data_IF_017298405043
#
_entry.id   IF_017298405043
#
_cell.length_a   1.000
_cell.length_b   1.000
_cell.length_c   1.000
_cell.angle_alpha   90.00
_cell.angle_beta   90.00
_cell.angle_gamma   90.00
#
_symmetry.space_group_name_H-M   'P 1'
#
loop_
_entity.id
_entity.type
_entity.pdbx_description
1 polymer ?
#
# COMPACT_ATOMS: atom_id res chain seq x y z
N UNK A 1 -13.73 -38.88 21.07
CA UNK A 1 -14.08 -37.71 20.38
C UNK A 1 -13.19 -37.42 19.35
N UNK A 2 -13.56 -37.62 18.36
CA UNK A 2 -12.35 -37.23 17.09
C UNK A 2 -12.40 -36.22 16.61
N UNK A 3 -10.91 -35.39 16.24
CA UNK A 3 -10.89 -33.97 16.35
C UNK A 3 -11.02 -33.64 14.77
N UNK A 4 -12.22 -32.81 14.33
CA UNK A 4 -12.20 -32.57 13.37
C UNK A 4 -11.15 -31.79 12.26
N UNK A 5 -11.45 -32.03 11.07
CA UNK A 5 -10.28 -31.84 10.28
C UNK A 5 -10.36 -29.83 10.19
N UNK A 6 -9.44 -29.19 10.37
CA UNK A 6 -8.77 -27.66 10.35
C UNK A 6 -9.46 -27.12 8.87
N UNK A 7 -10.31 -26.32 9.13
CA UNK A 7 -10.74 -25.44 7.84
C UNK A 7 -10.05 -24.47 7.34
N UNK A 8 -9.17 -25.04 6.30
CA UNK A 8 -8.32 -24.25 5.63
C UNK A 8 -8.92 -22.85 5.81
N UNK A 9 -8.76 -21.91 5.87
CA UNK A 9 -8.77 -20.18 5.78
C UNK A 9 -8.77 -20.41 4.17
N UNK A 10 -10.28 -19.77 3.22
CA UNK A 10 -10.40 -19.52 2.13
C UNK A 10 -9.89 -17.62 2.53
N UNK A 11 -8.70 -17.17 2.33
CA UNK A 11 -8.26 -16.11 2.51
C UNK A 11 -7.60 -16.06 0.67
N UNK A 12 -8.63 -14.76 -0.08
CA UNK A 12 -8.13 -14.84 -1.15
C UNK A 12 -7.00 -15.02 -1.63
N UNK A 13 -6.58 -15.85 -2.80
CA UNK A 13 -5.37 -16.13 -3.19
C UNK A 13 -4.30 -15.20 -3.55
N UNK A 14 -4.22 -14.61 -2.49
CA UNK A 14 -2.67 -14.04 -2.42
C UNK A 14 -1.55 -14.65 -3.82
N UNK A 15 -1.52 -13.90 -4.50
CA UNK A 15 -0.63 -14.71 -5.89
C UNK A 15 0.19 -15.14 -4.79
N UNK A 16 1.52 -16.27 -5.10
CA UNK A 16 2.41 -16.58 -4.25
C UNK A 16 3.66 -15.76 -4.30
N UNK A 17 4.05 -14.94 -5.11
CA UNK A 17 4.30 -13.74 -5.10
C UNK A 17 3.06 -12.51 -4.81
N UNK A 18 3.79 -11.79 -3.74
CA UNK A 18 3.21 -10.46 -2.84
C UNK A 18 3.12 -9.30 -3.92
N UNK A 19 3.23 -9.65 -5.18
CA UNK A 19 2.26 -8.54 -6.64
C UNK A 19 0.92 -8.51 -5.76
N UNK A 20 0.52 -7.15 -5.97
CA UNK A 20 -1.24 -6.59 -5.68
C UNK A 20 -2.03 -7.11 -6.77
N UNK A 21 -2.99 -7.18 -7.11
CA UNK A 21 -3.52 -7.78 -8.20
C UNK A 21 -3.27 -6.93 -9.56
N UNK A 22 -3.20 -6.93 -10.62
CA UNK A 22 -2.22 -6.83 -11.51
C UNK A 22 -3.49 -5.42 -11.64
N UNK A 23 -4.87 -4.98 -11.42
CA UNK A 23 -5.44 -3.31 -11.02
C UNK A 23 -5.21 -2.57 -9.92
N UNK A 24 -4.08 -2.76 -9.14
CA UNK A 24 -4.05 -2.04 -7.91
C UNK A 24 -3.25 -1.05 -8.59
N UNK A 25 -1.94 -1.36 -8.95
CA UNK A 25 -1.36 0.42 -9.75
C UNK A 25 -2.18 1.06 -10.43
N UNK A 26 -2.74 0.43 -11.26
CA UNK A 26 -3.59 1.41 -12.40
C UNK A 26 -4.55 2.35 -11.49
N UNK A 27 -5.36 1.27 -10.24
CA UNK A 27 -6.23 2.31 -9.62
C UNK A 27 -5.39 3.19 -8.72
N UNK A 28 -4.11 3.00 -8.34
CA UNK A 28 -3.68 4.46 -7.55
C UNK A 28 -3.17 5.29 -8.47
N UNK A 29 -2.83 5.28 -9.83
CA UNK A 29 -2.21 5.48 -11.12
C UNK A 29 -3.37 7.08 -11.01
N UNK A 30 -4.72 6.42 -11.24
CA UNK A 30 -6.28 6.87 -11.22
C UNK A 30 -6.43 7.60 -10.42
N UNK A 31 -5.88 7.45 -8.70
CA UNK A 31 -6.19 8.97 -7.79
C UNK A 31 -4.88 9.94 -7.74
N UNK A 32 -4.12 9.81 -8.83
CA UNK A 32 -2.99 10.82 -8.89
C UNK A 32 -3.85 12.18 -9.34
N UNK A 33 -5.03 11.72 -10.16
CA UNK A 33 -5.83 12.96 -11.04
C UNK A 33 -5.49 14.61 -10.27
N UNK A 34 -5.47 15.25 -10.62
CA UNK A 34 -4.86 16.38 -10.22
C UNK A 34 -3.67 17.01 -9.18
N UNK A 35 -2.85 15.92 -9.25
CA UNK A 35 -1.63 15.85 -8.85
C UNK A 35 -0.59 15.89 -9.80
N UNK A 36 -0.52 15.19 -10.89
CA UNK A 36 0.02 15.05 -11.92
C UNK A 36 1.00 15.68 -12.45
N UNK A 37 0.63 16.88 -12.40
CA UNK A 37 1.03 18.16 -13.16
C UNK A 37 2.49 18.19 -11.80
N UNK A 38 2.43 18.30 -10.86
CA UNK A 38 3.07 18.40 -9.56
C UNK A 38 4.07 17.18 -9.63
N UNK A 39 3.77 16.02 -9.62
CA UNK A 39 4.80 14.70 -9.97
C UNK A 39 5.73 15.41 -10.89
N UNK A 40 5.19 15.80 -12.43
CA UNK A 40 6.16 16.11 -13.39
C UNK A 40 7.11 16.98 -13.31
N UNK A 41 6.39 18.29 -11.91
CA UNK A 41 7.22 19.04 -11.64
C UNK A 41 8.42 18.20 -10.69
N UNK A 42 8.20 17.68 -9.70
CA UNK A 42 9.08 17.06 -8.89
C UNK A 42 10.17 16.05 -9.74
N UNK A 43 9.55 15.12 -10.67
CA UNK A 43 10.39 14.67 -11.95
C UNK A 43 11.59 15.85 -12.83
N UNK A 44 10.82 16.73 -13.20
CA UNK A 44 11.72 17.56 -13.66
C UNK A 44 13.30 18.17 -12.51
N UNK A 45 12.71 18.70 -11.43
CA UNK A 45 13.66 18.82 -10.25
C UNK A 45 14.64 17.53 -10.49
N UNK A 46 14.33 16.39 -10.11
CA UNK A 46 14.80 15.11 -10.22
C UNK A 46 16.19 15.02 -11.46
N UNK A 47 15.40 14.92 -12.83
CA UNK A 47 16.13 14.88 -14.09
C UNK A 47 16.86 16.47 -13.98
N UNK A 48 17.04 18.00 -13.46
CA UNK A 48 17.54 18.52 -13.58
C UNK A 48 18.84 18.45 -12.75
N UNK A 49 18.48 17.50 -10.95
CA UNK A 49 19.71 17.34 -10.17
C UNK A 49 20.53 16.57 -10.65
N UNK A 50 19.67 15.62 -11.83
CA UNK A 50 20.87 14.46 -12.43
C UNK A 50 21.54 15.04 -13.53
N UNK A 51 21.50 16.12 -14.21
CA UNK A 51 21.59 16.88 -15.55
C UNK A 51 23.00 17.46 -14.63
N UNK A 52 22.74 18.55 -13.68
CA UNK A 52 24.13 19.15 -12.95
C UNK A 52 25.09 18.22 -12.00
N UNK A 53 24.86 16.92 -11.53
CA UNK A 53 25.78 16.08 -11.58
C UNK A 53 26.48 15.46 -13.12
N UNK A 54 25.79 15.43 -13.90
CA UNK A 54 26.67 15.12 -15.09
C UNK A 54 27.37 16.06 -15.48
N UNK A 55 26.90 17.75 -15.34
CA UNK A 55 27.52 18.39 -16.30
C UNK A 55 28.67 18.51 -14.70
N UNK A 56 28.60 18.43 -13.70
CA UNK A 56 29.90 18.81 -12.54
C UNK A 56 30.90 17.34 -12.82
N UNK A 57 30.65 16.00 -13.44
CA UNK A 57 31.68 15.01 -13.28
C UNK A 57 32.11 15.05 -14.92
N UNK A 58 31.47 16.48 -15.89
CA UNK A 58 31.85 16.67 -16.96
C UNK A 58 32.83 17.16 -16.96
N UNK A 59 32.51 18.81 -16.04
CA UNK A 59 33.23 19.66 -15.95
C UNK A 59 35.02 19.10 -14.78
N UNK A 60 35.04 18.15 -14.02
CA UNK A 60 35.55 17.83 -12.88
C UNK A 60 36.76 16.92 -14.35
N UNK A 61 36.14 16.35 -14.96
CA UNK A 61 37.00 15.36 -16.19
C UNK A 61 37.74 16.37 -17.37
N UNK A 62 36.94 17.93 -17.52
CA UNK A 62 38.01 18.89 -18.38
C UNK A 62 39.22 19.48 -17.27
N UNK A 63 38.65 19.74 -16.59
CA UNK A 63 39.36 20.56 -15.47
C UNK A 63 40.86 19.86 -15.14
N UNK A 64 40.82 18.28 -14.77
CA UNK A 64 41.75 17.37 -14.96
C UNK A 64 42.64 17.19 -15.59
N UNK A 65 41.96 16.81 -17.10
CA UNK A 65 42.80 17.16 -18.48
C UNK A 65 43.74 18.05 -18.44
N UNK A 66 43.04 19.72 -18.11
CA UNK A 66 43.67 20.69 -18.00
C UNK A 66 44.67 20.54 -17.46
N UNK A 67 44.87 20.31 -16.64
CA UNK A 67 45.76 20.20 -15.46
C UNK A 67 47.35 19.24 -15.61
N UNK A 68 46.59 17.99 -15.95
CA UNK A 68 47.66 16.90 -16.86
C UNK A 68 48.47 17.64 -18.50
N UNK A 69 47.48 18.51 -18.86
CA UNK A 69 47.76 19.34 -20.27
C UNK A 69 48.78 20.44 -20.06
N UNK A 70 49.18 20.56 -18.34
CA UNK A 70 49.87 21.81 -18.04
C UNK A 70 49.46 22.75 -18.19
N UNK A 71 48.60 23.58 -18.38
CA UNK A 71 47.29 24.85 -18.60
C UNK A 71 47.56 25.67 -17.42
N UNK A 72 48.07 26.85 -17.78
CA UNK A 72 47.99 28.03 -16.43
C UNK A 72 46.66 27.61 -16.14
N UNK A 73 47.56 27.95 -14.72
CA UNK A 73 46.29 28.18 -13.57
C UNK A 73 44.92 28.93 -13.38
N UNK A 74 45.27 30.47 -14.19
CA UNK A 74 43.97 31.04 -14.27
C UNK A 74 43.28 30.29 -15.32
N UNK A 75 43.54 29.56 -16.64
CA UNK A 75 42.55 28.69 -16.82
C UNK A 75 41.43 27.82 -16.87
N UNK A 76 42.36 27.06 -15.28
CA UNK A 76 41.77 25.77 -14.60
C UNK A 76 41.02 26.29 -13.66
N UNK A 77 40.80 27.51 -13.42
CA UNK A 77 40.22 28.17 -12.23
C UNK A 77 38.67 28.27 -12.47
N UNK A 78 37.76 28.84 -13.68
CA UNK A 78 36.66 28.60 -14.07
C UNK A 78 36.05 26.93 -13.97
N UNK A 79 36.67 26.03 -14.46
CA UNK A 79 36.01 24.36 -14.44
C UNK A 79 36.34 24.50 -12.59
N UNK A 80 37.31 24.56 -12.11
CA UNK A 80 37.47 24.83 -10.19
C UNK A 80 36.10 25.54 -9.95
N UNK A 81 35.81 26.63 -9.87
CA UNK A 81 34.55 27.26 -9.35
C UNK A 81 33.68 26.46 -9.93
N UNK A 82 33.65 26.42 -11.17
CA UNK A 82 31.77 24.86 -11.33
C UNK A 82 31.85 23.89 -11.00
N UNK A 83 32.45 23.07 -10.48
CA UNK A 83 32.77 21.80 -9.71
C UNK A 83 32.96 22.13 -8.39
N UNK A 84 32.82 23.41 -7.77
CA UNK A 84 32.10 23.41 -6.41
C UNK A 84 30.86 23.94 -6.47
N UNK A 85 30.20 24.91 -7.68
CA UNK A 85 28.99 25.68 -7.45
C UNK A 85 27.84 24.77 -7.98
N UNK A 86 28.29 23.54 -9.13
CA UNK A 86 27.37 22.25 -9.69
C UNK A 86 27.13 21.12 -8.39
N UNK A 87 27.37 21.23 -7.29
CA UNK A 87 26.64 20.71 -6.46
C UNK A 87 25.91 21.46 -5.59
N UNK A 88 26.02 22.46 -5.21
CA UNK A 88 25.46 23.47 -4.29
C UNK A 88 23.78 23.80 -5.28
N UNK A 89 24.27 23.37 -6.76
CA UNK A 89 22.86 23.89 -7.49
C UNK A 89 22.36 22.16 -7.58
N UNK A 90 22.91 21.50 -7.31
CA UNK A 90 22.21 19.62 -7.61
C UNK A 90 21.34 19.73 -6.34
N UNK A 91 22.09 20.07 -5.14
CA UNK A 91 21.77 20.40 -3.32
C UNK A 91 20.10 21.20 -3.88
N UNK A 92 20.46 21.86 -4.54
CA UNK A 92 18.86 22.82 -4.49
C UNK A 92 17.72 21.88 -5.32
N UNK A 93 17.88 21.38 -6.18
CA UNK A 93 17.26 20.36 -6.82
C UNK A 93 16.90 19.44 -6.67
N UNK A 94 17.49 19.00 -5.69
CA UNK A 94 17.06 17.87 -4.55
C UNK A 94 16.51 18.00 -3.90
N UNK A 95 16.47 19.37 -2.87
CA UNK A 95 15.71 19.98 -1.78
C UNK A 95 14.59 20.12 -2.29
N UNK A 96 14.37 20.87 -3.58
CA UNK A 96 12.92 21.05 -4.48
C UNK A 96 12.46 20.26 -4.99
N UNK A 97 12.97 19.30 -5.59
CA UNK A 97 12.53 17.51 -5.69
C UNK A 97 11.45 16.78 -4.32
N UNK A 98 12.50 16.89 -3.44
CA UNK A 98 11.90 16.23 -2.55
C UNK A 98 10.74 17.21 -1.30
N UNK A 99 10.72 18.82 -1.64
CA UNK A 99 9.74 19.37 -0.99
C UNK A 99 8.27 19.36 -1.74
N UNK A 100 8.73 19.43 -3.43
CA UNK A 100 7.51 19.24 -3.85
C UNK A 100 6.40 17.61 -3.95
N UNK A 101 7.65 16.53 -3.48
CA UNK A 101 7.21 14.91 -3.26
C UNK A 101 6.35 15.11 -1.86
N UNK A 102 6.83 15.31 -0.63
CA UNK A 102 6.84 15.76 0.06
C UNK A 102 4.81 15.88 0.25
N UNK A 103 4.72 17.40 -0.06
CA UNK A 103 3.67 18.16 -0.40
C UNK A 103 3.03 17.40 -1.26
N UNK A 104 2.93 17.15 -2.96
CA UNK A 104 2.03 16.28 -3.10
C UNK A 104 1.67 15.13 -2.06
N UNK A 105 2.43 14.14 -1.77
CA UNK A 105 2.09 13.01 -1.04
C UNK A 105 1.06 13.19 0.17
N UNK A 106 1.29 14.52 0.68
CA UNK A 106 0.43 15.15 2.03
C UNK A 106 -0.43 15.46 1.73
N UNK A 107 -0.67 15.80 0.55
CA UNK A 107 -2.28 16.10 -0.19
C UNK A 107 -3.30 15.41 -0.21
N UNK A 108 -2.44 14.27 -1.33
CA UNK A 108 -2.77 12.53 -1.70
C UNK A 108 -3.59 12.26 -0.14
N UNK A 109 -2.69 12.13 0.98
CA UNK A 109 -2.91 11.17 1.65
C UNK A 109 -4.34 12.01 2.64
N UNK A 110 -4.76 13.42 2.39
CA UNK A 110 -6.05 14.45 3.16
C UNK A 110 -6.69 13.90 2.19
N UNK A 111 -6.86 13.66 0.77
CA UNK A 111 -7.86 13.66 -0.34
C UNK A 111 -8.25 12.05 0.38
N UNK A 112 -7.21 11.34 0.14
CA UNK A 112 -7.44 9.53 0.37
C UNK A 112 -8.11 9.46 1.67
N UNK A 113 -8.22 10.10 2.64
CA UNK A 113 -8.64 10.33 4.28
C UNK A 113 -9.76 10.92 3.92
N UNK A 114 -10.30 12.17 3.34
CA UNK A 114 -11.18 12.38 3.50
C UNK A 114 -12.17 11.52 2.29
N UNK A 115 -11.88 11.03 1.06
CA UNK A 115 -13.05 10.24 0.73
C UNK A 115 -12.95 8.18 1.78
N UNK A 116 -12.21 7.60 2.38
CA UNK A 116 -12.48 7.50 3.27
C UNK A 116 -13.50 7.37 4.35
N UNK A 117 -13.15 8.65 4.97
CA UNK A 117 -13.79 9.29 5.90
C UNK A 117 -15.69 9.29 5.12
N UNK A 118 -16.05 9.68 4.24
CA UNK A 118 -16.99 9.53 3.46
C UNK A 118 -17.71 8.54 3.38
N UNK A 119 -16.46 7.81 2.98
CA UNK A 119 -17.58 6.41 2.85
C UNK A 119 -17.53 5.36 3.66
N UNK A 120 -16.71 5.98 4.78
CA UNK A 120 -17.36 4.73 6.43
C UNK A 120 -18.45 5.55 6.71
N UNK A 121 -19.18 6.86 6.55
CA UNK A 121 -20.32 6.79 6.73
C UNK A 121 -21.21 6.88 6.20
N UNK A 122 -21.33 6.43 4.62
CA UNK A 122 -21.97 6.07 3.66
C UNK A 122 -21.89 4.40 4.21
N UNK A 123 -21.17 3.84 4.44
CA UNK A 123 -21.69 2.01 4.75
C UNK A 123 -22.22 2.14 6.00
N UNK A 124 -22.03 3.00 7.07
CA UNK A 124 -22.63 2.92 8.15
C UNK A 124 -23.09 2.02 9.00
N UNK A 125 -23.67 1.87 10.23
CA UNK A 125 -23.32 0.68 10.97
C UNK A 125 -23.63 -0.92 10.69
N UNK A 126 -24.46 -1.09 9.91
CA UNK A 126 -24.61 -2.68 9.41
C UNK A 126 -23.72 -3.01 8.74
N UNK A 127 -22.68 -2.29 7.77
CA UNK A 127 -21.52 -2.76 7.10
C UNK A 127 -20.74 -3.27 8.12
N UNK A 128 -20.62 -2.00 8.86
CA UNK A 128 -19.16 -2.13 9.52
C UNK A 128 -19.06 -2.86 10.63
N UNK A 129 -20.46 -3.09 11.25
CA UNK A 129 -20.42 -3.88 12.19
C UNK A 129 -20.53 -5.64 12.02
N UNK A 130 -20.13 -6.03 10.37
CA UNK A 130 -19.34 -6.95 10.21
C UNK A 130 -18.13 -7.14 9.94
N UNK A 131 -16.98 -6.31 9.92
CA UNK A 131 -15.88 -6.12 10.19
C UNK A 131 -15.18 -5.79 11.37
N UNK A 132 -14.26 -6.47 11.54
CA UNK A 132 -12.99 -5.67 12.52
C UNK A 132 -12.94 -4.65 12.77
N UNK A 133 -12.86 -3.49 13.18
CA UNK A 133 -12.61 -1.98 13.73
C UNK A 133 -11.12 -1.93 13.91
N UNK A 134 -10.26 -2.97 13.92
CA UNK A 134 -8.70 -2.91 13.54
C UNK A 134 -8.54 -2.84 12.03
N UNK A 135 -9.37 -3.40 11.45
CA UNK A 135 -8.66 -3.46 9.88
C UNK A 135 -8.71 -2.39 9.15
N UNK A 136 -10.10 -1.71 9.16
CA UNK A 136 -10.63 -0.46 9.15
C UNK A 136 -9.66 0.75 9.62
N UNK A 137 -9.53 0.98 10.89
CA UNK A 137 -8.16 1.66 11.80
C UNK A 137 -6.60 1.92 10.87
N UNK A 138 -6.29 0.29 10.41
CA UNK A 138 -5.40 0.35 9.90
C UNK A 138 -5.28 1.09 8.26
N UNK A 139 -6.63 0.34 7.83
CA UNK A 139 -6.90 1.30 6.52
C UNK A 139 -6.90 2.53 6.40
N UNK A 140 -7.93 3.30 6.91
CA UNK A 140 -7.87 4.42 7.28
C UNK A 140 -6.85 5.19 7.88
N UNK A 141 -5.67 5.25 8.48
CA UNK A 141 -4.68 5.55 9.39
C UNK A 141 -3.27 5.03 8.40
N UNK A 142 -2.61 3.81 9.38
CA UNK A 142 -1.54 3.45 8.51
C UNK A 142 -1.37 3.15 7.12
N UNK A 143 -2.48 2.23 6.38
CA UNK A 143 -2.30 1.86 4.85
C UNK A 143 -1.92 3.59 4.12
N UNK A 144 -3.15 4.33 4.52
CA UNK A 144 -2.51 5.80 3.76
C UNK A 144 -1.21 6.25 3.86
N UNK A 145 -0.81 6.13 5.08
CA UNK A 145 0.67 7.08 5.34
C UNK A 145 1.86 6.20 4.41
N UNK A 146 1.44 4.73 4.61
CA UNK A 146 2.48 3.73 3.14
C UNK A 146 2.56 4.24 2.07
N UNK A 147 1.55 4.82 1.65
CA UNK A 147 0.98 5.84 0.12
C UNK A 147 1.72 6.86 -0.29
N UNK A 148 2.81 7.51 1.28
CA UNK A 148 3.99 8.83 1.10
C UNK A 148 4.93 8.25 0.03
N UNK A 149 5.02 7.41 -0.10
CA UNK A 149 6.56 6.38 -0.85
C UNK A 149 5.87 6.91 -2.39
N UNK A 150 4.85 5.81 -2.75
CA UNK A 150 4.19 6.07 -4.08
C UNK A 150 4.44 6.82 -4.84
N UNK A 151 3.91 8.35 -4.12
CA UNK A 151 3.17 9.89 -4.40
C UNK A 151 4.38 10.44 -4.51
N UNK A 152 5.10 10.51 -3.59
CA UNK A 152 6.13 11.32 -3.22
C UNK A 152 7.75 11.17 -3.64
N UNK A 153 7.92 9.98 -3.86
CA UNK A 153 9.44 9.39 -3.94
C UNK A 153 9.32 8.89 -5.57
N UNK A 154 8.11 7.54 -5.32
CA UNK A 154 8.22 6.80 -6.26
C UNK A 154 8.44 6.61 -7.79
N UNK A 155 7.10 7.59 -7.88
CA UNK A 155 6.34 8.17 -9.27
C UNK A 155 7.58 9.16 -9.91
N UNK A 156 8.07 10.33 -9.11
CA UNK A 156 8.97 10.93 -9.92
C UNK A 156 10.37 10.63 -10.36
N UNK A 157 11.14 9.53 -9.34
CA UNK A 157 12.10 8.35 -9.52
C UNK A 157 11.97 7.49 -10.83
N UNK A 158 10.66 7.12 -11.31
CA UNK A 158 10.24 6.35 -12.25
C UNK A 158 10.71 7.18 -13.26
N UNK A 159 9.96 8.26 -13.27
CA UNK A 159 10.64 9.17 -14.85
C UNK A 159 11.61 9.73 -14.94
N UNK A 160 12.92 9.62 -13.84
CA UNK A 160 14.40 10.08 -13.50
C UNK A 160 15.13 8.72 -13.93
N UNK A 161 14.96 7.57 -13.21
CA UNK A 161 15.77 6.41 -13.87
C UNK A 161 15.20 5.95 -15.03
N UNK A 162 14.10 6.33 -16.10
CA UNK A 162 13.95 6.17 -17.47
C UNK A 162 14.57 6.98 -18.28
N UNK A 163 14.94 8.48 -17.76
CA UNK A 163 15.21 9.68 -19.16
C UNK A 163 16.34 9.75 -18.41
N UNK A 164 16.96 9.93 -17.38
CA UNK A 164 18.15 10.43 -16.74
C UNK A 164 19.69 9.43 -17.85
N UNK A 165 19.18 8.25 -17.57
CA UNK A 165 20.33 6.87 -18.38
C UNK A 165 20.24 7.42 -19.30
N UNK A 166 19.32 7.43 -20.51
CA UNK A 166 19.15 7.78 -21.73
C UNK A 166 19.84 8.89 -22.00
N UNK A 167 19.39 10.16 -21.13
CA UNK A 167 20.31 10.95 -21.46
C UNK A 167 22.04 11.45 -21.19
N UNK A 168 22.42 10.52 -20.32
CA UNK A 168 23.56 10.18 -20.19
C UNK A 168 24.17 9.61 -21.22
N UNK A 169 23.62 8.44 -21.65
CA UNK A 169 23.74 7.58 -22.61
C UNK A 169 23.86 8.37 -24.16
N UNK A 170 23.51 9.52 -24.15
CA UNK A 170 22.92 9.90 -25.81
C UNK A 170 24.02 10.71 -25.40
N UNK A 171 24.21 11.44 -24.51
CA UNK A 171 25.56 12.32 -23.90
C UNK A 171 27.40 11.73 -24.27
N UNK A 172 27.16 10.28 -23.61
CA UNK A 172 28.05 9.25 -23.66
C UNK A 172 28.68 9.48 -25.43
N UNK A 173 27.76 8.81 -25.89
CA UNK A 173 27.93 8.52 -27.29
C UNK A 173 28.13 9.89 -28.72
N UNK A 174 27.83 10.95 -27.94
CA UNK A 174 28.13 12.40 -29.16
C UNK A 174 29.57 12.44 -28.14
N UNK A 175 30.10 12.06 -27.16
CA UNK A 175 31.38 12.40 -27.20
C UNK A 175 32.75 11.56 -27.46
N UNK A 176 31.88 10.35 -27.43
CA UNK A 176 32.71 8.37 -27.98
C UNK A 176 31.78 7.59 -27.94
N UNK A 177 31.26 6.98 -29.21
CA UNK A 177 30.09 6.07 -29.26
C UNK A 177 30.59 4.64 -29.46
N UNK A 178 31.70 4.00 -29.37
CA UNK A 178 32.06 3.08 -29.03
C UNK A 178 32.45 2.96 -27.76
N UNK A 179 33.13 3.57 -27.02
CA UNK A 179 32.87 3.67 -25.71
C UNK A 179 31.54 3.79 -24.93
N UNK A 180 30.48 4.20 -25.51
CA UNK A 180 29.44 4.59 -24.98
C UNK A 180 28.74 2.98 -25.12
N UNK A 181 28.58 2.21 -25.98
CA UNK A 181 28.61 1.10 -26.66
C UNK A 181 28.44 -0.15 -25.67
N UNK A 182 30.21 -0.02 -25.42
CA UNK A 182 30.63 -1.08 -24.46
C UNK A 182 30.26 -0.50 -22.59
N UNK A 183 29.52 1.01 -22.24
CA UNK A 183 29.25 1.29 -21.28
C UNK A 183 27.89 0.71 -21.06
N UNK A 184 27.10 0.32 -22.16
CA UNK A 184 25.76 -0.11 -22.48
C UNK A 184 25.25 -1.62 -21.85
N UNK A 185 26.35 -1.81 -22.75
CA UNK A 185 27.01 -3.99 -23.24
C UNK A 185 27.05 -4.05 -21.15
N UNK A 186 27.61 -3.32 -20.64
CA UNK A 186 27.94 -3.72 -19.62
C UNK A 186 26.99 -3.05 -18.35
N UNK A 187 26.03 -2.09 -18.84
CA UNK A 187 25.16 -1.79 -18.10
C UNK A 187 24.19 -2.48 -18.11
N UNK A 188 23.74 -3.06 -19.21
CA UNK A 188 22.46 -3.74 -19.54
C UNK A 188 22.78 -5.74 -18.93
N UNK A 189 23.90 -5.88 -19.00
CA UNK A 189 24.45 -6.71 -18.56
C UNK A 189 24.15 -6.94 -16.65
N UNK A 190 24.77 -5.48 -16.20
CA UNK A 190 23.82 -5.23 -14.45
C UNK A 190 23.24 -5.21 -14.49
N UNK A 191 22.07 -4.40 -15.20
CA UNK A 191 20.43 -5.04 -15.53
C UNK A 191 19.70 -6.27 -15.39
N UNK A 192 20.22 -7.02 -16.71
CA UNK A 192 19.65 -8.06 -16.73
C UNK A 192 20.22 -9.72 -16.01
N UNK A 193 21.47 -9.70 -15.48
CA UNK A 193 21.87 -10.80 -14.55
C UNK A 193 21.63 -11.27 -13.74
N UNK A 194 21.16 -10.53 -12.68
CA UNK A 194 20.05 -10.27 -11.65
C UNK A 194 19.11 -11.27 -11.86
N UNK A 195 18.72 -11.56 -13.04
CA UNK A 195 17.35 -12.74 -13.33
C UNK A 195 17.90 -13.73 -13.23
N UNK A 196 18.90 -14.32 -13.50
CA UNK A 196 19.25 -15.56 -13.41
C UNK A 196 19.30 -16.28 -12.14
N UNK A 197 19.30 -14.98 -10.72
CA UNK A 197 18.76 -15.94 -9.67
C UNK A 197 17.37 -15.67 -9.25
N UNK A 198 16.47 -15.14 -9.88
CA UNK A 198 15.17 -14.63 -9.46
C UNK A 198 14.46 -16.04 -9.33
N UNK A 199 14.59 -16.76 -10.12
CA UNK A 199 13.83 -18.41 -9.31
C UNK A 199 14.44 -18.90 -8.25
N UNK A 200 15.63 -18.82 -8.11
CA UNK A 200 16.49 -19.26 -6.85
C UNK A 200 15.68 -18.30 -5.49
N UNK A 201 15.98 -17.43 -5.66
CA UNK A 201 15.28 -16.12 -4.90
C UNK A 201 13.95 -16.06 -4.42
N UNK A 202 13.50 -16.57 -5.15
CA UNK A 202 11.58 -17.07 -5.16
C UNK A 202 11.52 -18.12 -4.43
N UNK A 203 11.98 -19.06 -4.70
CA UNK A 203 11.78 -20.34 -3.57
C UNK A 203 12.42 -20.27 -2.36
N UNK A 204 13.59 -19.75 -2.12
CA UNK A 204 14.22 -19.64 -1.02
C UNK A 204 13.55 -18.95 0.09
N UNK A 205 12.89 -17.51 -0.66
CA UNK A 205 12.04 -16.79 0.13
C UNK A 205 10.89 -16.93 0.29
N UNK A 206 9.99 -17.64 -0.30
CA UNK A 206 8.87 -19.00 0.04
C UNK A 206 9.33 -20.04 1.20
N UNK A 207 10.29 -20.75 1.08
CA UNK A 207 10.87 -21.82 2.21
C UNK A 207 11.01 -20.63 3.43
N UNK A 208 11.80 -19.66 3.59
CA UNK A 208 11.65 -18.41 5.02
C UNK A 208 10.15 -17.75 5.41
N UNK A 209 9.43 -17.69 4.24
CA UNK A 209 8.85 -17.22 4.85
C UNK A 209 7.62 -18.50 5.85
N UNK A 210 7.98 -19.66 4.96
CA UNK A 210 7.21 -20.74 5.90
C UNK A 210 7.58 -21.08 7.52
N UNK A 211 8.99 -20.82 7.40
CA UNK A 211 9.64 -21.27 8.39
C UNK A 211 9.41 -19.79 9.68
N UNK A 212 9.27 -19.30 8.99
CA UNK A 212 8.55 -17.65 9.96
C UNK A 212 7.24 -17.63 10.29
N UNK A 213 6.54 -18.38 9.39
CA UNK A 213 5.33 -18.61 9.75
C UNK A 213 5.18 -19.76 10.77
N UNK A 214 5.56 -20.60 10.59
CA UNK A 214 5.32 -22.08 11.44
C UNK A 214 6.03 -21.22 13.06
N UNK A 215 6.91 -20.81 12.74
CA UNK A 215 7.27 -20.18 14.35
C UNK A 215 6.86 -19.20 15.00
N UNK A 216 6.13 -18.54 14.02
CA UNK A 216 5.43 -17.11 14.45
C UNK A 216 4.00 -17.93 15.20
N UNK A 217 3.09 -18.89 14.62
CA UNK A 217 2.01 -19.78 15.09
C UNK A 217 2.60 -20.36 16.27
N UNK A 218 3.34 -21.03 16.42
CA UNK A 218 4.33 -22.05 17.85
C UNK A 218 3.93 -21.22 18.99
N UNK A 219 4.54 -19.63 18.32
CA UNK A 219 5.31 -19.06 19.40
C UNK A 219 3.76 -18.21 20.24
N UNK A 220 2.95 -17.84 19.05
CA UNK A 220 1.55 -17.27 20.01
C UNK A 220 0.84 -18.15 20.53
N UNK A 221 0.79 -19.64 20.23
CA UNK A 221 -0.05 -20.50 20.72
C UNK A 221 0.64 -21.15 22.24
N UNK A 222 1.93 -21.25 21.84
CA UNK A 222 2.97 -21.12 23.51
C UNK A 222 2.73 -20.00 24.95
N UNK A 223 2.76 -18.84 23.95
CA UNK A 223 1.94 -17.51 24.93
C UNK A 223 0.78 -17.96 25.59
N UNK A 224 -0.27 -18.09 24.73
CA UNK A 224 -1.37 -17.90 24.69
C UNK A 224 -1.45 -19.55 26.19
N UNK A 225 -1.17 -20.34 25.35
CA UNK A 225 -0.98 -21.77 26.31
C UNK A 225 -0.22 -21.86 27.23
N UNK A 226 0.68 -20.47 27.83
CA UNK A 226 1.63 -20.73 28.41
C UNK A 226 1.39 -21.10 29.81
N UNK A 227 0.39 -20.60 30.82
CA UNK A 227 -0.76 -21.54 32.12
C UNK A 227 -0.55 -22.77 32.06
N UNK A 228 -1.10 -23.62 30.90
CA UNK A 228 -1.07 -25.10 30.90
C UNK A 228 0.31 -25.62 31.01
N UNK A 229 1.00 -25.02 29.71
CA UNK A 229 2.71 -25.43 29.74
C UNK A 229 3.32 -25.39 31.05
N UNK A 230 3.05 -24.75 31.75
CA UNK A 230 3.67 -23.94 33.10
C UNK A 230 2.67 -25.08 34.41
N UNK A 231 1.50 -25.88 34.09
CA UNK A 231 1.05 -26.66 35.15
C UNK A 231 1.05 -27.75 34.90
N UNK A 232 1.47 -28.47 33.28
CA UNK A 232 2.21 -29.62 33.09
C UNK A 232 3.80 -29.52 33.12
N UNK A 233 4.06 -28.67 33.25
CA UNK A 233 6.16 -29.06 33.25
C UNK A 233 6.23 -28.90 32.14
N UNK A 234 5.86 -28.33 30.94
CA UNK A 234 6.64 -28.29 29.54
C UNK A 234 6.93 -27.61 28.83
N UNK A 235 6.78 -26.42 29.84
CA UNK A 235 7.60 -25.56 29.67
C UNK A 235 9.40 -25.48 28.42
N UNK A 236 9.79 -26.54 29.60
CA UNK A 236 11.49 -26.55 28.50
C UNK A 236 11.16 -27.71 27.20
N UNK A 237 10.68 -28.48 26.87
CA UNK A 237 10.42 -29.06 25.91
C UNK A 237 10.19 -28.16 24.60
N UNK A 238 8.93 -27.72 25.12
CA UNK A 238 8.37 -25.90 24.12
C UNK A 238 9.23 -25.46 24.03
N UNK A 239 10.23 -24.74 24.96
CA UNK A 239 11.25 -24.29 24.42
C UNK A 239 12.13 -24.66 23.57
N UNK A 240 12.37 -25.96 23.57
CA UNK A 240 13.90 -26.53 22.57
C UNK A 240 13.14 -26.56 21.48
N UNK A 241 11.76 -26.90 21.27
CA UNK A 241 11.28 -26.98 19.97
C UNK A 241 10.62 -25.61 19.17
N UNK A 242 10.50 -24.17 19.78
CA UNK A 242 10.87 -22.99 19.71
C UNK A 242 12.22 -22.78 19.07
N UNK A 243 13.48 -23.27 20.04
CA UNK A 243 14.54 -22.52 19.46
C UNK A 243 15.08 -23.36 18.32
N UNK A 244 14.69 -24.77 18.03
CA UNK A 244 14.73 -25.52 16.57
C UNK A 244 14.43 -24.81 15.35
N UNK A 245 12.70 -24.20 15.54
CA UNK A 245 12.13 -23.74 14.62
C UNK A 245 12.55 -21.96 14.17
N UNK A 246 13.47 -21.52 15.12
CA UNK A 246 13.93 -20.26 15.31
C UNK A 246 15.53 -20.36 14.68
N UNK A 247 16.00 -21.67 14.78
CA UNK A 247 17.36 -21.79 13.71
C UNK A 247 16.97 -22.00 12.33
N UNK A 248 16.05 -23.12 12.37
CA UNK A 248 15.19 -23.27 10.69
C UNK A 248 15.13 -21.78 9.86
N UNK A 249 14.68 -20.80 10.99
CA UNK A 249 14.11 -19.39 10.25
C UNK A 249 15.68 -18.98 10.28
N UNK A 250 16.78 -18.77 11.08
CA UNK A 250 18.04 -18.30 10.49
C UNK A 250 18.88 -18.63 9.82
N UNK A 251 18.47 -20.03 9.52
CA UNK A 251 19.31 -20.67 8.39
C UNK A 251 18.84 -20.08 7.02
N UNK A 252 17.17 -20.38 6.88
CA UNK A 252 16.36 -20.36 5.64
C UNK A 252 16.70 -18.35 5.16
N UNK A 253 16.80 -17.46 6.51
CA UNK A 253 17.51 -15.94 6.40
C UNK A 253 18.79 -15.98 5.83
N UNK A 254 19.58 -16.52 6.47
CA UNK A 254 20.90 -16.59 5.71
C UNK A 254 20.99 -17.27 4.45
N UNK A 255 20.66 -18.30 4.03
CA UNK A 255 20.58 -18.36 2.45
C UNK A 255 19.38 -17.35 1.98
N UNK A 256 18.81 -16.37 2.05
CA UNK A 256 18.22 -15.62 0.88
C UNK A 256 19.05 -13.86 1.01
N UNK A 257 19.73 -14.06 2.39
CA UNK A 257 20.78 -13.07 2.30
C UNK A 257 22.09 -13.27 1.46
N UNK A 258 22.66 -14.39 1.55
CA UNK A 258 23.69 -14.55 1.01
C UNK A 258 23.11 -14.57 -1.00
N UNK A 259 22.14 -15.09 -1.38
CA UNK A 259 21.74 -14.91 -2.72
C UNK A 259 21.40 -13.26 -2.82
N UNK A 260 21.30 -12.94 -2.01
CA UNK A 260 20.81 -11.21 -2.30
C UNK A 260 22.27 -10.43 -2.47
N UNK A 261 23.53 -10.82 -1.67
CA UNK A 261 24.31 -10.16 -1.68
C UNK A 261 25.07 -10.87 -3.00
N UNK A 262 25.07 -11.81 -3.73
CA UNK A 262 25.24 -12.89 -4.84
C UNK A 262 24.53 -11.82 -5.98
N UNK A 263 23.35 -11.30 -6.01
CA UNK A 263 22.49 -10.91 -7.00
C UNK A 263 23.32 -9.30 -6.85
N UNK A 264 23.34 -8.84 -5.79
CA UNK A 264 23.72 -7.58 -5.57
C UNK A 264 25.61 -7.03 -6.17
N UNK A 265 26.30 -8.28 -5.51
CA UNK A 265 27.46 -8.55 -6.34
C UNK A 265 28.12 -8.66 -7.50
N UNK A 266 27.25 -9.70 -8.56
CA UNK A 266 26.77 -9.49 -9.98
C UNK A 266 27.20 -8.20 -10.22
N UNK A 267 25.89 -7.43 -10.48
CA UNK A 267 25.69 -6.01 -10.51
C UNK A 267 26.73 -4.97 -10.29
N UNK A 268 27.36 -5.09 -9.13
CA UNK A 268 28.89 -4.56 -9.13
C UNK A 268 29.30 -5.06 -9.91
N UNK A 269 29.95 -5.80 -10.05
CA UNK A 269 31.34 -6.58 -10.48
C UNK A 269 31.21 -5.89 -12.17
N UNK A 270 29.98 -6.34 -12.64
CA UNK A 270 29.78 -5.91 -13.94
C UNK A 270 29.57 -4.43 -14.60
N UNK A 271 29.16 -3.14 -12.86
CA UNK A 271 29.54 -2.16 -13.31
C UNK A 271 30.85 -1.54 -13.60
N UNK A 272 31.83 -2.17 -12.55
CA UNK A 272 33.41 -1.94 -12.15
C UNK A 272 34.05 -2.56 -13.52
N UNK A 273 33.85 -4.05 -13.59
CA UNK A 273 34.57 -4.62 -15.00
C UNK A 273 34.39 -3.41 -15.90
N UNK A 274 32.84 -3.30 -16.68
CA UNK A 274 32.42 -1.87 -17.60
C UNK A 274 32.82 -1.01 -17.57
N UNK A 275 33.17 -0.35 -15.97
CA UNK A 275 34.04 1.32 -16.22
C UNK A 275 35.54 0.79 -16.92
N UNK A 276 36.15 -0.16 -15.95
CA UNK A 276 37.55 -0.71 -16.53
C UNK A 276 38.13 -0.75 -17.76
N UNK A 277 37.26 -1.77 -18.24
CA UNK A 277 37.15 -2.27 -19.75
C UNK A 277 37.36 -0.87 -20.40
N UNK A 278 36.02 -0.08 -20.38
CA UNK A 278 36.05 0.87 -20.93
C UNK A 278 36.83 2.09 -20.89
N UNK A 279 37.70 2.20 -20.22
CA UNK A 279 38.38 3.12 -19.40
C UNK A 279 39.86 2.80 -20.14
N UNK A 280 40.23 1.44 -20.06
CA UNK A 280 41.12 0.57 -21.16
C UNK A 280 41.06 0.69 -22.39
N UNK A 281 39.90 0.28 -22.79
CA UNK A 281 39.81 0.77 -24.14
C UNK A 281 39.70 2.33 -24.58
N UNK A 282 39.11 3.20 -24.38
CA UNK A 282 39.93 4.61 -24.33
C UNK A 282 41.16 5.00 -24.55
N UNK A 283 41.61 4.44 -23.51
CA UNK A 283 43.09 4.85 -23.27
C UNK A 283 43.89 4.55 -24.48
N UNK A 284 43.61 3.15 -24.89
CA UNK A 284 44.00 2.58 -25.95
C UNK A 284 43.68 3.48 -27.41
N UNK A 285 42.46 4.09 -27.50
CA UNK A 285 42.12 5.09 -28.31
C UNK A 285 42.48 6.17 -28.19
N UNK A 286 42.72 6.97 -27.12
CA UNK A 286 43.73 8.27 -26.22
C UNK A 286 45.26 7.84 -27.06
N UNK A 287 46.05 7.10 -27.13
CA UNK A 287 47.20 6.25 -27.53
C UNK A 287 47.27 6.56 -28.99
N UNK A 288 46.22 6.01 -29.47
CA UNK A 288 45.69 5.92 -31.06
C UNK A 288 45.85 7.25 -31.97
N UNK A 289 45.63 8.11 -31.17
CA UNK A 289 45.25 9.87 -31.43
C UNK A 289 43.56 10.13 -31.36
N UNK A 290 42.67 9.20 -31.64
CA UNK A 290 41.45 8.88 -32.07
C UNK A 290 40.49 9.77 -30.92
N UNK A 291 40.68 9.92 -29.67
CA UNK A 291 40.04 10.24 -28.74
C UNK A 291 41.21 10.90 -27.40
N UNK A 292 40.58 12.39 -27.45
CA UNK A 292 41.01 13.29 -26.27
C UNK A 292 41.32 12.82 -24.98
N UNK A 293 42.12 13.38 -24.34
CA UNK A 293 42.19 13.09 -22.85
C UNK A 293 40.82 13.32 -21.58
N UNK A 294 40.38 14.60 -22.02
CA UNK A 294 39.71 14.92 -21.55
C UNK A 294 37.66 14.51 -22.21
N UNK A 295 37.74 13.86 -23.02
CA UNK A 295 36.76 13.27 -23.58
C UNK A 295 37.11 11.88 -22.25
N UNK A 296 38.24 11.13 -22.82
CA UNK A 296 38.39 10.07 -21.76
C UNK A 296 37.95 10.16 -20.61
N UNK A 297 38.84 11.04 -19.49
CA UNK A 297 37.80 11.69 -18.08
C UNK A 297 36.44 11.86 -17.91
N UNK A 298 36.02 12.33 -19.22
CA UNK A 298 34.85 12.57 -18.91
C UNK A 298 33.59 11.47 -19.14
N UNK A 299 34.16 10.44 -19.52
CA UNK A 299 33.75 8.81 -19.86
C UNK A 299 33.88 7.99 -18.36
N UNK A 300 35.16 8.26 -18.14
CA UNK A 300 35.16 7.39 -16.94
C UNK A 300 34.33 8.41 -15.66
N UNK A 301 34.01 9.59 -15.49
CA UNK A 301 33.31 10.06 -13.82
C UNK A 301 31.72 9.63 -14.41
N UNK A 302 31.50 9.48 -16.13
CA UNK A 302 30.13 9.78 -16.32
C UNK A 302 29.41 8.30 -16.19
N UNK A 303 30.29 7.35 -15.90
CA UNK A 303 30.13 5.41 -15.99
C UNK A 303 29.83 5.07 -14.34
N UNK A 304 29.72 5.89 -13.97
CA UNK A 304 29.25 5.64 -12.34
C UNK A 304 27.61 6.19 -12.46
N UNK A 305 27.52 7.46 -12.99
CA UNK A 305 26.62 8.58 -13.05
C UNK A 305 25.05 7.67 -13.40
N UNK A 306 25.80 7.03 -14.68
CA UNK A 306 24.39 6.44 -15.18
C UNK A 306 23.81 5.28 -14.51
N UNK A 307 24.52 4.46 -13.75
CA UNK A 307 23.39 3.86 -13.02
C UNK A 307 22.83 4.20 -11.46
N UNK A 308 23.04 5.40 -11.14
CA UNK A 308 22.81 5.87 -9.62
C UNK A 308 21.24 6.23 -9.82
N UNK A 309 20.40 6.44 -10.91
CA UNK A 309 18.92 6.38 -11.30
C UNK A 309 18.37 5.24 -10.88
N UNK A 310 18.76 4.30 -11.46
CA UNK A 310 18.20 2.48 -11.54
C UNK A 310 18.83 2.18 -10.32
N UNK A 311 19.20 2.45 -9.56
CA UNK A 311 19.99 1.83 -8.28
C UNK A 311 18.78 2.44 -6.98
N UNK A 312 18.83 3.86 -6.95
CA UNK A 312 17.92 4.82 -6.04
C UNK A 312 16.40 4.08 -6.81
N UNK A 313 15.74 3.90 -8.02
CA UNK A 313 14.81 3.45 -8.32
C UNK A 313 14.14 1.68 -7.84
N UNK A 314 15.21 0.65 -7.81
CA UNK A 314 15.71 -0.11 -7.20
C UNK A 314 15.14 -0.44 -5.42
N UNK A 315 16.28 0.70 -5.05
CA UNK A 315 15.86 0.95 -3.64
C UNK A 315 14.07 0.97 -3.18
N UNK A 316 13.71 2.17 -3.64
CA UNK A 316 12.53 2.84 -3.85
C UNK A 316 11.20 1.90 -4.10
N UNK A 317 11.59 1.02 -5.07
CA UNK A 317 10.95 -0.16 -5.82
C UNK A 317 10.57 -0.85 -4.70
N UNK A 318 11.21 -1.47 -3.81
CA UNK A 318 11.44 -2.64 -2.60
C UNK A 318 10.59 -1.86 -1.26
N UNK A 319 10.84 -0.54 -1.50
CA UNK A 319 9.81 0.59 0.13
C UNK A 319 8.39 0.78 -0.48
N UNK A 320 8.18 0.96 -1.96
CA UNK A 320 6.74 0.68 -2.49
C UNK A 320 6.14 -0.45 -2.75
N UNK A 321 6.29 -1.69 -2.91
CA UNK A 321 6.35 -3.29 -1.98
C UNK A 321 4.97 -2.94 -1.28
N UNK A 322 5.46 -2.24 0.08
CA UNK A 322 4.91 -2.03 1.15
C UNK A 322 3.14 -0.97 0.99
N UNK A 323 3.55 0.39 0.33
CA UNK A 323 2.45 0.97 -0.36
C UNK A 323 1.37 0.24 -1.16
N UNK A 324 2.30 -0.74 -2.21
CA UNK A 324 1.10 -1.86 -2.79
C UNK A 324 0.09 -2.45 -2.06
N UNK A 325 0.75 -3.60 -1.00
CA UNK A 325 0.41 -3.98 -0.26
C UNK A 325 -0.99 -3.33 0.43
N UNK A 326 -0.27 -2.36 1.18
CA UNK A 326 -1.46 -1.37 2.06
C UNK A 326 -2.57 -0.47 1.20
N UNK A 327 -2.46 -0.25 -0.27
CA UNK A 327 -3.36 -0.46 -0.98
C UNK A 327 -4.27 -1.62 -1.16
N UNK A 328 -4.35 -2.64 -1.07
CA UNK A 328 -4.88 -3.72 -1.46
C UNK A 328 -6.25 -3.33 0.00
N UNK A 329 -5.74 -3.08 1.10
CA UNK A 329 -6.69 -2.95 2.50
C UNK A 329 -7.39 -1.74 1.86
N UNK A 330 -7.71 -0.42 1.53
CA UNK A 330 -7.79 0.76 1.07
C UNK A 330 -8.72 0.53 -0.04
N UNK A 331 -8.69 -0.29 -1.02
CA UNK A 331 -9.32 -0.35 -2.02
C UNK A 331 -10.42 -1.65 -1.71
N UNK A 332 -10.50 -2.70 -0.70
CA UNK A 332 -10.95 -3.92 -0.40
C UNK A 332 -11.94 -3.02 0.66
N UNK A 333 -11.81 -1.83 1.27
CA UNK A 333 -12.64 -0.89 1.83
C UNK A 333 -13.44 -0.04 0.81
N UNK A 334 -13.22 0.56 -0.48
CA UNK A 334 -13.81 1.01 -1.18
C UNK A 334 -14.53 0.66 -1.65
N UNK A 335 -14.22 -0.72 -2.13
CA UNK A 335 -15.46 -1.41 -3.12
C UNK A 335 -16.18 -2.55 -2.23
N UNK A 336 -16.31 -2.15 -0.89
CA UNK A 336 -17.39 -2.66 -0.29
C UNK A 336 -19.12 -1.46 -0.30
N UNK A 337 -19.75 -2.34 -0.44
CA UNK A 337 -21.22 -1.88 -1.01
C UNK A 337 -22.07 -1.33 0.64
N UNK A 338 -22.68 -0.71 0.93
CA UNK A 338 -23.39 -0.28 1.92
C UNK A 338 -24.36 -1.58 2.15
N UNK A 339 -24.44 -1.86 2.99
CA UNK A 339 -26.03 -3.10 3.06
C UNK A 339 -26.92 -2.73 2.82
N UNK A 340 -27.46 -1.41 3.23
CA UNK A 340 -28.68 -0.54 2.79
C UNK A 340 -28.26 0.82 2.21
N UNK A 341 -29.21 0.87 1.19
CA UNK A 341 -29.21 1.69 0.07
C UNK A 341 -30.08 2.56 -0.07
N UNK A 342 -30.02 3.78 -0.61
CA UNK A 342 -31.20 4.99 -0.26
C UNK A 342 -31.69 4.88 -1.51
N UNK A 343 -33.21 4.82 -1.99
CA UNK A 343 -33.79 4.31 -3.08
C UNK A 343 -34.08 5.78 -4.04
N UNK A 344 -34.06 5.48 -5.25
CA UNK A 344 -33.86 6.69 -6.14
C UNK A 344 -34.38 7.79 -5.95
N UNK A 345 -35.75 7.84 -5.72
CA UNK A 345 -36.83 8.35 -5.46
C UNK A 345 -37.61 8.14 -4.07
N UNK A 346 -37.68 9.51 -3.16
CA UNK A 346 -38.64 8.70 -1.80
C UNK A 346 -39.81 8.73 -1.65
N UNK A 347 -41.08 7.86 -1.48
CA UNK A 347 -41.96 7.30 -1.57
C UNK A 347 -42.45 8.41 -0.50
N UNK A 348 -41.85 9.72 0.54
CA UNK A 348 -42.09 10.69 0.80
C UNK A 348 -41.28 11.87 0.92
N UNK A 349 -42.27 12.76 0.29
CA UNK A 349 -41.46 14.28 0.01
C UNK A 349 -40.64 14.99 1.42
N UNK A 350 -39.91 15.73 0.99
CA UNK A 350 -39.41 16.09 1.85
C UNK A 350 -39.92 17.32 2.57
N UNK A 351 -39.71 17.19 3.89
CA UNK A 351 -41.07 18.15 4.91
C UNK A 351 -42.14 17.58 5.55
N UNK A 352 -42.47 16.53 4.80
CA UNK A 352 -43.99 15.86 4.64
C UNK A 352 -43.81 15.50 6.19
N UNK A 353 -45.07 15.75 7.10
CA UNK A 353 -44.96 15.13 8.33
C UNK A 353 -45.53 13.38 8.32
N UNK A 354 -44.75 12.91 9.05
CA UNK A 354 -45.11 11.11 9.08
C UNK A 354 -45.38 10.90 10.32
N UNK A 355 -46.91 10.14 10.38
CA UNK A 355 -47.26 9.49 11.49
C UNK A 355 -46.79 8.60 12.24
N UNK A 356 -46.38 9.13 13.81
CA UNK A 356 -45.45 7.89 14.71
C UNK A 356 -46.07 7.04 14.56
N UNK A 357 -47.28 6.02 13.51
CA UNK A 357 -47.18 5.12 13.35
C UNK A 357 -46.26 3.67 13.47
N UNK A 358 -45.65 2.71 14.09
CA UNK A 358 -44.94 1.78 13.41
C UNK A 358 -45.51 0.22 13.56
N UNK A 359 -45.44 -0.08 12.51
CA UNK A 359 -45.31 -1.74 12.06
C UNK A 359 -44.81 -2.63 11.55
N UNK A 360 -44.84 -4.00 11.97
CA UNK A 360 -44.16 -4.85 11.14
C UNK A 360 -44.80 -6.16 10.87
N UNK A 361 -45.10 -6.23 9.64
CA UNK A 361 -45.46 -7.85 9.13
C UNK A 361 -44.78 -8.83 8.35
N UNK A 362 -45.01 -9.44 9.07
CA UNK A 362 -44.40 -11.13 8.57
C UNK A 362 -42.85 -11.03 8.53
N UNK A 363 -42.27 -10.15 9.58
CA UNK A 363 -40.74 -10.02 9.31
C UNK A 363 -39.71 -11.32 9.94
N UNK A 364 -39.15 -11.48 8.73
CA UNK A 364 -37.88 -12.50 9.10
C UNK A 364 -36.50 -11.80 9.02
N UNK A 365 -35.79 -12.00 9.86
CA UNK A 365 -34.50 -11.74 9.45
C UNK A 365 -33.34 -12.54 9.76
N UNK A 366 -32.16 -12.68 9.14
CA UNK A 366 -30.84 -13.19 9.33
C UNK A 366 -29.58 -11.94 8.98
N UNK A 367 -28.74 -11.74 9.84
CA UNK A 367 -27.42 -11.08 9.59
C UNK A 367 -26.45 -11.75 8.76
N UNK A 368 -26.16 -10.83 7.97
CA UNK A 368 -24.95 -11.09 6.70
C UNK A 368 -23.77 -11.22 7.29
N UNK A 369 -23.25 -12.53 6.96
CA UNK A 369 -22.20 -12.88 7.13
C UNK A 369 -20.62 -12.17 6.40
N UNK A 370 -19.36 -11.62 7.37
CA UNK A 370 -18.15 -11.39 7.05
C UNK A 370 -17.58 -12.28 5.75
N UNK A 371 -17.65 -13.62 5.63
CA UNK A 371 -17.05 -14.59 4.80
C UNK A 371 -17.26 -15.91 5.29
N UNK A 372 -17.62 -16.36 4.21
CA UNK A 372 -17.07 -18.12 4.27
C UNK A 372 -17.77 -19.04 5.18
N UNK A 373 -18.08 -18.80 6.18
CA UNK A 373 -18.89 -19.69 7.22
C UNK A 373 -20.21 -20.16 7.29
N UNK A 374 -20.72 -21.65 7.77
CA UNK A 374 -21.90 -22.20 7.37
C UNK A 374 -23.22 -21.55 7.57
N UNK A 375 -24.39 -21.63 8.51
CA UNK A 375 -25.50 -20.35 8.12
C UNK A 375 -25.39 -20.03 9.20
N UNK A 376 -25.71 -18.41 9.79
CA UNK A 376 -26.00 -18.23 10.85
C UNK A 376 -27.72 -18.47 11.13
N UNK A 377 -28.01 -18.76 11.89
CA UNK A 377 -29.29 -19.04 12.69
C UNK A 377 -30.08 -17.78 12.13
N UNK A 378 -31.71 -17.59 11.67
CA UNK A 378 -32.25 -16.37 12.03
C UNK A 378 -31.72 -15.89 12.83
N UNK A 379 -32.25 -14.40 13.38
CA UNK A 379 -31.83 -13.48 14.60
C UNK A 379 -33.66 -13.28 14.30
N UNK A 380 -34.38 -13.78 13.71
CA UNK A 380 -35.51 -13.29 13.81
C UNK A 380 -36.78 -14.05 12.63
N UNK A 381 -36.58 -15.36 12.94
CA UNK A 381 -37.89 -16.77 12.52
C UNK A 381 -39.05 -16.70 12.70
N UNK A 382 -39.73 -17.71 11.63
CA UNK A 382 -40.54 -18.34 11.81
C UNK A 382 -41.19 -18.45 12.81
N UNK A 383 -42.16 -18.47 13.49
CA UNK A 383 -42.39 -18.80 14.82
C UNK A 383 -42.75 -20.34 14.62
N UNK A 384 -42.80 -21.06 15.14
CA UNK A 384 -42.80 -22.69 15.08
C UNK A 384 -44.48 -23.20 15.07
N UNK A 385 -45.03 -22.21 16.18
CA UNK A 385 -46.79 -22.22 16.33
C UNK A 385 -47.32 -21.65 15.41
N UNK A 386 -47.10 -20.92 14.97
CA UNK A 386 -47.79 -20.03 13.64
C UNK A 386 -47.63 -19.66 12.87
N UNK A 387 -46.09 -20.42 12.01
CA UNK A 387 -45.62 -20.19 11.16
C UNK A 387 -45.23 -19.21 10.43
N UNK A 388 -45.77 -17.57 10.65
CA UNK A 388 -45.15 -16.87 10.51
C UNK A 388 -44.24 -15.87 11.00
N UNK A 389 -43.90 -15.03 10.65
CA UNK A 389 -42.58 -13.93 10.91
C UNK A 389 -43.10 -13.10 12.03
N UNK A 390 -42.00 -12.26 12.46
CA UNK A 390 -42.39 -11.46 13.19
C UNK A 390 -43.54 -10.40 13.30
N UNK A 391 -44.87 -10.22 13.76
CA UNK A 391 -45.75 -9.19 13.62
C UNK A 391 -46.38 -8.20 14.54
N UNK A 392 -46.25 -6.90 14.16
CA UNK A 392 -46.97 -6.22 15.50
C UNK A 392 -47.10 -4.78 15.34
N UNK A 393 -47.74 -4.14 15.70
CA UNK A 393 -48.20 -2.58 15.13
C UNK A 393 -48.03 -1.73 16.94
N UNK A 394 -47.46 -0.52 16.80
CA UNK A 394 -47.54 0.18 17.81
C UNK A 394 -48.51 1.40 17.61
N UNK A 395 -49.45 1.96 17.71
CA UNK A 395 -49.83 3.20 17.28
C UNK A 395 -49.37 4.76 18.04
N UNK A 396 -49.67 5.72 17.56
CA UNK A 396 -49.33 7.18 17.75
C UNK A 396 -49.17 7.16 19.16
N UNK A 397 -48.52 7.71 19.71
CA UNK A 397 -48.25 7.92 21.73
C UNK A 397 -48.32 6.56 21.86
N UNK A 398 -48.52 5.66 21.35
CA UNK A 398 -48.43 3.98 22.13
C UNK A 398 -47.19 3.76 22.63
N UNK A 399 -46.64 2.61 23.57
CA UNK A 399 -45.31 1.76 23.92
C UNK A 399 -45.48 0.86 23.94
N UNK A 400 -44.44 -0.19 23.67
CA UNK A 400 -44.24 -1.42 23.59
C UNK A 400 -43.23 -1.49 24.41
N UNK A 401 -43.33 -2.44 25.32
CA UNK A 401 -42.23 -3.43 25.57
C UNK A 401 -41.70 -4.64 25.22
N UNK A 402 -40.54 -4.62 24.33
CA UNK A 402 -40.38 -6.18 24.15
C UNK A 402 -39.52 -7.28 25.37
N UNK A 403 -40.10 -8.31 25.62
CA UNK A 403 -39.08 -8.67 26.62
C UNK A 403 -39.06 -10.46 26.24
N UNK A 404 -37.91 -10.56 26.78
CA UNK A 404 -37.10 -12.11 26.47
C UNK A 404 -35.87 -11.90 26.80
N UNK A 405 -35.44 -14.20 27.05
CA UNK A 405 -33.88 -13.85 27.38
C UNK A 405 -32.87 -13.19 26.39
N UNK A 406 -31.64 -13.42 26.88
CA UNK A 406 -30.58 -13.37 26.03
C UNK A 406 -30.42 -13.67 24.50
N UNK A 407 -30.37 -13.16 23.49
CA UNK A 407 -30.53 -13.65 21.88
C UNK A 407 -32.07 -14.06 21.42
N UNK A 408 -32.73 -13.57 22.01
CA UNK A 408 -34.10 -13.34 21.54
C UNK A 408 -34.55 -12.43 20.33
N UNK A 409 -33.38 -12.18 19.70
CA UNK A 409 -33.86 -10.97 18.81
C UNK A 409 -34.50 -9.63 19.38
N UNK A 410 -34.00 -8.96 20.30
CA UNK A 410 -34.64 -7.87 21.04
C UNK A 410 -34.00 -6.79 19.82
N UNK A 411 -32.47 -6.85 20.12
CA UNK A 411 -31.95 -5.70 19.66
C UNK A 411 -31.42 -5.51 18.25
N UNK A 412 -32.13 -6.95 17.45
CA UNK A 412 -32.39 -7.03 16.10
C UNK A 412 -33.22 -6.09 15.46
N UNK A 413 -35.22 -6.49 16.09
CA UNK A 413 -35.66 -5.38 15.80
C UNK A 413 -35.34 -4.10 15.93
N UNK A 414 -34.73 -3.41 16.99
CA UNK A 414 -34.05 -2.15 17.14
C UNK A 414 -33.43 -1.35 15.93
N UNK A 415 -32.37 -2.93 15.41
CA UNK A 415 -31.68 -2.75 14.61
C UNK A 415 -32.43 -2.53 13.00
N UNK A 416 -33.53 -3.03 12.69
CA UNK A 416 -34.30 -3.23 11.41
C UNK A 416 -35.28 -2.07 11.50
N UNK A 417 -35.79 -1.71 13.08
CA UNK A 417 -36.05 -0.06 12.82
C UNK A 417 -35.83 1.26 12.88
N UNK A 418 -34.49 1.35 12.92
CA UNK A 418 -33.42 1.79 12.80
C UNK A 418 -33.04 1.90 11.24
N UNK A 419 -33.44 0.91 10.70
CA UNK A 419 -32.67 0.58 9.49
C UNK A 419 -31.45 0.55 8.87
N UNK A 420 -30.50 -0.08 9.83
CA UNK A 420 -29.27 -0.71 9.68
C UNK A 420 -29.28 -1.75 8.90
N UNK A 421 -30.20 -2.52 8.99
CA UNK A 421 -30.38 -3.31 7.85
C UNK A 421 -31.86 -3.48 7.09
N UNK A 422 -32.15 -4.11 6.42
CA UNK A 422 -33.41 -4.24 5.20
C UNK A 422 -33.66 -5.61 5.61
N UNK A 423 -34.74 -6.32 6.15
CA UNK A 423 -35.30 -7.71 6.44
C UNK A 423 -35.27 -8.30 4.98
N UNK A 424 -35.03 -9.88 5.04
CA UNK A 424 -35.36 -10.82 4.18
C UNK A 424 -36.79 -10.99 3.55
N UNK A 425 -37.14 -11.31 4.70
CA UNK A 425 -38.90 -11.32 4.57
C UNK A 425 -39.64 -10.56 5.28
N UNK A 426 -40.88 -10.29 5.00
CA UNK A 426 -41.97 -9.11 5.41
C UNK A 426 -41.43 -7.38 4.83
N UNK A 427 -42.34 -7.05 5.86
CA UNK A 427 -42.13 -5.31 5.60
C UNK A 427 -42.04 -5.06 7.57
N UNK A 428 -41.27 -3.66 7.60
CA UNK A 428 -41.10 -2.90 8.40
C UNK A 428 -41.60 -1.56 7.66
N UNK A 429 -42.44 -0.60 9.12
CA UNK A 429 -43.65 0.01 8.36
C UNK A 429 -42.99 1.66 9.28
N UNK A 430 -43.64 2.55 9.13
CA UNK A 430 -43.32 3.95 9.80
C UNK A 430 -44.62 4.85 9.20
N UNK A 431 -45.38 5.46 9.72
CA UNK A 431 -46.83 6.04 9.48
C UNK A 431 -47.46 5.69 7.84
N UNK A 432 -47.28 4.32 7.71
CA UNK A 432 -47.65 3.52 6.22
C UNK A 432 -47.00 3.45 5.45
N UNK A 433 -45.63 3.73 5.24
CA UNK A 433 -44.66 3.78 4.57
C UNK A 433 -43.66 2.44 5.17
N UNK A 434 -43.43 1.47 3.93
CA UNK A 434 -41.71 0.68 3.84
C UNK A 434 -41.22 1.67 4.16
N UNK A 435 -40.14 1.35 4.80
CA UNK A 435 -38.79 2.25 5.48
C UNK A 435 -37.76 2.13 3.77
N UNK A 436 -37.96 0.92 3.15
CA UNK A 436 -37.40 0.54 1.78
C UNK A 436 -37.57 2.11 1.12
N UNK A 437 -38.46 2.09 1.32
CA UNK A 437 -39.61 3.39 -0.17
C UNK A 437 -38.74 4.46 0.68
N UNK A 438 -37.92 4.87 1.44
CA UNK A 438 -37.92 6.21 1.67
C UNK A 438 -36.11 6.24 2.16
N UNK A 439 -35.52 7.60 2.31
CA UNK A 439 -33.91 7.52 2.87
C UNK A 439 -33.56 7.36 4.28
N UNK A 440 -32.19 6.40 4.23
CA UNK A 440 -32.00 6.54 5.59
C UNK A 440 -32.19 7.82 6.49
N UNK A 441 -31.61 8.98 6.09
CA UNK A 441 -31.80 9.96 6.26
C UNK A 441 -33.09 10.40 7.23
N UNK A 442 -34.30 10.45 6.47
CA UNK A 442 -35.89 10.60 6.60
C UNK A 442 -35.94 9.37 7.44
N UNK A 443 -35.69 8.54 8.01
CA UNK A 443 -36.01 6.85 8.92
C UNK A 443 -35.70 7.76 9.99
N UNK A 444 -34.14 8.09 9.86
CA UNK A 444 -33.28 8.42 11.25
C UNK A 444 -34.06 9.80 11.90
N UNK A 445 -34.23 10.40 11.08
CA UNK A 445 -35.04 12.21 11.59
C UNK A 445 -36.44 11.80 12.35
N UNK A 446 -36.90 10.94 12.40
CA UNK A 446 -37.82 10.44 13.22
C UNK A 446 -38.03 9.76 14.31
N UNK A 447 -36.68 9.47 14.28
CA UNK A 447 -36.04 8.19 15.35
C UNK A 447 -35.16 9.01 16.22
N UNK A 448 -35.19 8.51 17.62
CA UNK A 448 -34.23 8.83 18.76
C UNK A 448 -33.90 7.08 19.13
N UNK A 449 -32.38 6.88 19.40
CA UNK A 449 -31.94 5.84 19.60
C UNK A 449 -31.37 6.39 21.16
N UNK A 450 -32.07 5.73 22.49
CA UNK A 450 -30.54 5.23 23.55
C UNK A 450 -30.61 4.15 23.87
N UNK A 451 -29.44 4.36 24.06
CA UNK A 451 -28.71 2.93 23.87
C UNK A 451 -27.96 2.09 25.35
N UNK A 452 -27.55 0.92 25.74
CA UNK A 452 -27.48 0.72 26.84
C UNK A 452 -25.86 1.28 26.56
N UNK A 453 -25.39 1.21 26.04
CA UNK A 453 -23.38 1.30 25.58
C UNK A 453 -23.71 2.97 24.98
N UNK A 454 -24.24 4.23 25.27
CA UNK A 454 -23.88 5.66 24.49
C UNK A 454 -22.87 5.96 23.92
N UNK A 455 -22.51 6.22 22.92
CA UNK A 455 -21.15 7.19 22.53
C UNK A 455 -21.13 8.46 22.96
N UNK A 456 -20.46 8.97 23.67
CA UNK A 456 -20.34 10.47 23.66
C UNK A 456 -18.86 10.64 22.90
N UNK A 457 -18.90 11.94 22.49
CA UNK A 457 -17.70 12.86 21.84
C UNK A 457 -17.37 13.11 22.92
N UNK A 458 -16.52 13.60 22.42
CA UNK A 458 -15.46 14.96 23.17
C UNK A 458 -15.96 16.41 22.87
N UNK A 459 -16.40 16.87 23.58
CA UNK A 459 -17.11 18.05 23.44
C UNK A 459 -18.03 18.79 24.75
N UNK A 460 -18.59 19.87 24.27
CA UNK A 460 -19.25 20.33 26.23
C UNK A 460 -20.38 19.90 25.65
N UNK A 461 -21.44 20.03 26.73
CA UNK A 461 -22.57 19.12 26.99
C UNK A 461 -23.76 20.09 26.21
N UNK A 462 -23.32 21.23 26.07
CA UNK A 462 -24.13 22.34 25.36
C UNK A 462 -23.65 22.52 23.65
#
# INVERSE_FOLDING_TARGET
MRPGPARKSTAMTASPNGTAPASIPRRLFAQTDGVRGRIALAAGFGLLASASGVLRLSVQGVALASLFAGKPFGDVVPWLLAVVALPLLRLTFITLQQLVGHETAARMKVRLRGRIYAHLLDLGPGSLGTRRTGDVLVAAVEAVEQLDIYFGRYLPQLVVSFVAPVGIFLLMAWIDLPSALLFLAFAALALLAPNLFRTRTNVTSVERRRAYDDLAAEFVDAIQGLPTLKAFGQGGRTGKDLARRSWSLFEATMSVLALNIAEGGVSNVAMLVGAAVTLAWGAVRVEAGDLGLAPLMILLFLGVEVFRPIRELRQLRHENLLAMASAIGIFDLFDTRPVVTDPATSAVAVGKAIEPVIALRDVTFTYPRATGGAARQPALGRSLETGGGVSFAVPAGGSLAIVGPSGAGKSTVVSLLMRFFDPQGGTVMIGGHDLRTMTRAQVRDQMALVSQDTWLFHGTVA
#
